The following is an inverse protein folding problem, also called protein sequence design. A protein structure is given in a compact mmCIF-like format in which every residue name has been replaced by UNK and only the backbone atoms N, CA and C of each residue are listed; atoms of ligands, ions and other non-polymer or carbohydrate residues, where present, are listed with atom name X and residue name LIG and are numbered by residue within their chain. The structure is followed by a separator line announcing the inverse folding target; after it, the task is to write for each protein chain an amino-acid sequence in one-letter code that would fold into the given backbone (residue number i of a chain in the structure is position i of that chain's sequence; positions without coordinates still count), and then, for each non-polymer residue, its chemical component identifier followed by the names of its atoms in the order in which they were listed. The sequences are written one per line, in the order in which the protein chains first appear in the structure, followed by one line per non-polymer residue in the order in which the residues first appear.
data_IF_234140991582
#
_entry.id   IF_234140991582
#
_cell.length_a   1.000
_cell.length_b   1.000
_cell.length_c   1.000
_cell.angle_alpha   90.00
_cell.angle_beta   90.00
_cell.angle_gamma   90.00
#
_symmetry.space_group_name_H-M   'P 1'
#
loop_
_entity.id
_entity.type
_entity.pdbx_description
1 polymer ?
#
# COMPACT_ATOMS: atom_id res chain seq x y z
N UNK A 1 13.96 18.04 29.12
CA UNK A 1 12.82 16.98 28.90
C UNK A 1 13.76 16.16 28.29
N UNK A 2 14.65 16.11 27.05
CA UNK A 2 15.47 14.63 26.96
C UNK A 2 16.47 13.71 27.81
N UNK A 3 16.63 14.50 28.73
CA UNK A 3 17.34 14.19 29.62
C UNK A 3 16.26 13.27 30.72
N UNK A 4 15.59 13.77 31.39
CA UNK A 4 14.80 13.29 32.01
C UNK A 4 14.14 11.77 31.17
N UNK A 5 13.60 11.98 29.79
CA UNK A 5 13.41 10.60 29.06
C UNK A 5 14.47 9.79 29.27
N UNK A 6 15.74 9.96 28.68
CA UNK A 6 16.87 9.44 28.84
C UNK A 6 17.21 8.57 30.54
N UNK A 7 16.85 9.02 31.13
CA UNK A 7 16.99 8.04 32.69
C UNK A 7 15.70 7.85 33.15
N UNK A 8 14.33 8.28 32.27
CA UNK A 8 13.09 7.60 33.03
C UNK A 8 11.96 6.84 31.78
N UNK A 9 12.38 6.52 30.52
CA UNK A 9 11.11 5.97 29.47
C UNK A 9 12.27 4.65 29.71
N UNK A 10 11.66 3.93 30.45
CA UNK A 10 12.14 2.25 30.27
C UNK A 10 12.72 1.54 29.07
N UNK A 11 11.47 1.80 28.37
CA UNK A 11 12.07 1.30 26.40
C UNK A 11 12.95 2.47 25.76
N UNK A 12 13.36 3.32 26.70
CA UNK A 12 14.73 3.94 25.89
C UNK A 12 15.96 3.40 26.49
N UNK A 13 15.90 3.09 27.97
CA UNK A 13 16.95 2.97 29.09
C UNK A 13 17.47 1.23 28.35
N UNK A 14 16.63 0.83 28.49
CA UNK A 14 16.62 -0.95 27.80
C UNK A 14 16.51 -1.10 26.34
N UNK A 15 17.00 0.06 25.59
CA UNK A 15 16.58 -0.52 24.15
C UNK A 15 18.32 -0.64 23.49
N UNK A 16 17.81 -1.72 22.90
CA UNK A 16 19.49 -2.39 21.97
C UNK A 16 19.36 -1.53 20.68
N UNK A 17 20.43 -1.48 20.49
CA UNK A 17 21.15 -0.88 18.94
C UNK A 17 20.85 -1.29 17.95
N UNK A 18 20.15 -1.27 16.88
CA UNK A 18 19.78 -1.88 15.55
C UNK A 18 20.95 -2.34 15.21
N UNK A 19 20.97 -3.50 14.84
CA UNK A 19 22.33 -4.46 13.91
C UNK A 19 22.95 -3.23 13.34
N UNK A 20 24.46 -3.00 13.02
CA UNK A 20 25.02 -2.01 11.92
C UNK A 20 24.96 -2.41 10.52
N UNK A 21 24.11 -3.49 10.08
CA UNK A 21 24.08 -3.62 8.44
C UNK A 21 22.68 -3.04 8.34
N UNK A 22 21.52 -3.17 9.78
CA UNK A 22 20.20 -2.17 9.06
C UNK A 22 20.38 -0.72 8.95
N UNK A 23 21.23 -0.56 9.89
CA UNK A 23 21.69 1.05 9.95
C UNK A 23 22.43 1.31 9.02
N UNK A 24 23.10 0.64 7.73
CA UNK A 24 24.04 1.24 7.03
C UNK A 24 23.21 1.28 5.84
N UNK A 25 22.18 -0.17 5.67
CA UNK A 25 20.96 0.13 4.54
C UNK A 25 19.96 1.40 4.79
N UNK A 26 19.58 1.96 5.98
CA UNK A 26 19.28 3.00 6.18
C UNK A 26 19.54 4.01 6.04
N UNK A 27 20.56 4.16 6.00
CA UNK A 27 21.78 5.29 5.62
C UNK A 27 22.04 5.52 4.22
N UNK A 28 22.04 4.38 3.33
CA UNK A 28 22.39 4.32 2.04
C UNK A 28 20.47 4.82 1.42
N UNK A 29 19.77 3.93 1.65
CA UNK A 29 18.66 4.94 1.82
C UNK A 29 17.45 6.22 1.76
N UNK A 30 18.23 6.47 2.51
CA UNK A 30 18.30 7.94 3.14
C UNK A 30 19.10 9.04 1.50
N UNK A 31 20.32 8.22 1.50
CA UNK A 31 21.47 9.07 0.42
C UNK A 31 20.17 8.97 -0.62
N UNK A 32 19.65 7.93 -0.98
CA UNK A 32 19.34 7.96 -2.36
C UNK A 32 18.06 8.99 -2.44
N UNK A 33 17.02 8.82 -1.36
CA UNK A 33 16.00 9.67 -1.22
C UNK A 33 16.40 11.52 -1.14
N UNK A 34 17.82 12.25 -0.91
CA UNK A 34 18.21 13.27 -1.38
C UNK A 34 18.98 13.39 -2.77
N UNK A 35 18.90 12.58 -3.70
CA UNK A 35 19.51 12.38 -4.72
C UNK A 35 18.25 12.95 -5.80
N UNK A 36 18.79 13.47 -7.22
CA UNK A 36 17.99 13.44 -8.48
C UNK A 36 17.17 12.20 -8.65
N UNK A 37 18.00 11.34 -8.25
CA UNK A 37 17.41 9.48 -8.81
C UNK A 37 16.26 9.86 -8.12
N UNK A 38 16.16 9.90 -6.53
CA UNK A 38 15.32 9.57 -5.38
C UNK A 38 14.29 10.82 -6.39
N UNK A 39 14.05 11.39 -6.49
CA UNK A 39 13.05 12.83 -6.94
C UNK A 39 12.64 12.21 -8.06
N UNK A 40 13.15 11.78 -8.79
CA UNK A 40 13.13 10.94 -10.65
C UNK A 40 11.70 9.66 -10.56
N UNK A 41 12.55 8.80 -9.45
CA UNK A 41 12.10 8.00 -8.34
C UNK A 41 9.81 8.09 -7.86
N UNK A 42 10.57 9.46 -7.06
CA UNK A 42 9.31 9.76 -6.39
C UNK A 42 8.02 10.26 -7.36
N UNK A 43 8.51 10.91 -8.67
CA UNK A 43 7.55 11.54 -9.70
C UNK A 43 7.13 10.35 -10.15
N UNK A 44 7.78 9.30 -11.15
CA UNK A 44 7.56 8.05 -11.58
C UNK A 44 6.08 7.40 -10.30
N UNK A 45 6.54 7.08 -8.90
CA UNK A 45 5.59 6.41 -8.30
C UNK A 45 4.08 7.38 -8.42
N UNK A 46 4.42 8.42 -7.83
CA UNK A 46 2.98 9.52 -8.20
C UNK A 46 2.41 9.45 -9.69
N UNK A 47 3.24 9.26 -10.78
CA UNK A 47 2.82 8.77 -11.96
C UNK A 47 1.72 7.66 -12.21
N UNK A 48 2.39 6.42 -11.58
CA UNK A 48 1.81 5.31 -11.45
C UNK A 48 0.70 4.75 -10.76
N UNK A 49 0.29 6.02 -9.22
CA UNK A 49 -0.36 6.14 -8.22
C UNK A 49 -1.53 6.62 -9.37
N UNK A 50 -1.33 7.75 -10.02
CA UNK A 50 -2.51 7.89 -10.88
C UNK A 50 -3.52 6.95 -11.98
N UNK A 51 -2.23 6.70 -12.70
CA UNK A 51 -2.71 5.66 -13.31
C UNK A 51 -3.60 4.71 -12.69
N UNK A 52 -3.08 4.33 -11.78
CA UNK A 52 -3.44 3.15 -10.92
C UNK A 52 -4.90 3.68 -10.25
N UNK A 53 -5.31 4.66 -9.92
CA UNK A 53 -6.45 4.97 -9.61
C UNK A 53 -7.49 5.54 -10.49
N UNK A 54 -6.98 6.04 -11.46
CA UNK A 54 -8.05 5.78 -13.23
C UNK A 54 -8.58 5.01 -13.25
N UNK A 55 -7.69 3.82 -13.29
CA UNK A 55 -7.53 2.47 -14.15
C UNK A 55 -8.86 1.50 -13.36
N UNK A 56 -8.71 1.94 -11.94
CA UNK A 56 -9.46 1.64 -10.67
C UNK A 56 -11.22 2.11 -10.99
N UNK A 57 -10.91 3.05 -11.14
CA UNK A 57 -12.52 4.06 -11.47
C UNK A 57 -12.92 3.73 -12.75
N UNK A 58 -12.38 3.76 -13.86
CA UNK A 58 -12.83 2.86 -15.16
C UNK A 58 -12.95 1.47 -15.06
N UNK A 59 -12.77 0.61 -14.15
CA UNK A 59 -13.04 -0.61 -13.62
C UNK A 59 -14.33 -0.76 -13.17
N UNK A 60 -14.94 0.45 -13.11
CA UNK A 60 -16.05 0.36 -11.86
C UNK A 60 -16.46 0.72 -10.59
N UNK A 61 -14.89 0.90 -10.09
CA UNK A 61 -15.04 0.46 -8.59
C UNK A 61 -14.94 2.12 -7.63
N UNK A 62 -15.00 2.22 -6.51
CA UNK A 62 -14.92 3.76 -6.65
C UNK A 62 -13.56 3.57 -4.93
N UNK A 63 -12.58 4.75 -5.22
CA UNK A 63 -11.89 4.83 -4.22
C UNK A 63 -11.84 6.25 -3.42
N UNK A 64 -11.50 6.06 -2.39
CA UNK A 64 -11.32 7.36 -1.11
C UNK A 64 -10.43 8.55 -2.30
N UNK A 65 -9.82 9.16 -0.93
CA UNK A 65 -8.99 10.46 -1.77
C UNK A 65 -7.72 9.92 -1.07
N UNK A 66 -6.99 9.71 -2.69
CA UNK A 66 -6.26 9.17 -2.66
C UNK A 66 -4.59 10.21 -2.24
N UNK A 67 -3.73 10.29 -1.26
CA UNK A 67 -3.05 10.89 -0.73
C UNK A 67 -1.61 10.20 -0.53
N UNK A 68 -1.51 8.85 -0.63
CA UNK A 68 -0.11 8.55 -0.77
C UNK A 68 -0.11 7.14 -2.11
N UNK A 69 1.21 6.48 -1.93
CA UNK A 69 1.63 5.70 -2.77
C UNK A 69 0.38 3.82 -2.49
N UNK A 70 -0.42 4.43 -1.14
CA UNK A 70 -1.34 3.15 -0.83
C UNK A 70 -2.75 3.58 -1.15
N UNK A 71 -3.29 2.95 -2.56
CA UNK A 71 -4.99 3.35 -2.46
C UNK A 71 -5.76 1.93 -1.48
N UNK A 72 -6.42 2.67 -0.88
CA UNK A 72 -7.47 1.37 -0.61
C UNK A 72 -8.40 1.54 -1.10
N UNK A 73 -8.78 0.04 -1.70
CA UNK A 73 -10.66 -0.38 -2.54
C UNK A 73 -11.57 -0.62 -1.29
N UNK A 74 -12.18 0.09 -0.17
CA UNK A 74 -13.18 -0.20 0.65
C UNK A 74 -14.41 -0.80 -0.18
N UNK A 75 -14.57 -2.37 0.39
CA UNK A 75 -15.32 -3.41 -0.16
C UNK A 75 -16.90 -3.65 1.21
N UNK A 76 -16.23 -3.07 2.43
CA UNK A 76 -17.13 -3.82 3.46
C UNK A 76 -17.17 -4.66 4.27
N UNK A 77 -17.28 -5.63 3.86
CA UNK A 77 -17.71 -7.06 4.57
C UNK A 77 -15.64 -8.01 4.40
N UNK A 78 -15.77 -8.52 5.49
CA UNK A 78 -14.36 -8.96 5.55
C UNK A 78 -14.45 -10.31 4.62
N UNK A 79 -15.43 -10.96 4.61
CA UNK A 79 -15.59 -11.92 3.54
C UNK A 79 -14.93 -11.88 1.92
N UNK A 80 -15.84 -10.49 1.62
CA UNK A 80 -15.52 -9.98 0.64
C UNK A 80 -14.60 -9.37 -0.03
N UNK A 81 -13.72 -8.75 1.32
CA UNK A 81 -12.13 -8.66 0.83
C UNK A 81 -11.32 -10.04 0.50
N UNK A 82 -11.69 -10.47 1.48
CA UNK A 82 -10.15 -12.13 1.45
C UNK A 82 -10.77 -12.80 0.08
N UNK A 83 -12.13 -12.65 -0.31
CA UNK A 83 -12.57 -13.32 -1.64
C UNK A 83 -11.92 -12.55 -3.40
N UNK A 84 -12.43 -11.31 -2.64
CA UNK A 84 -11.46 -10.54 -3.82
C UNK A 84 -9.92 -10.54 -3.82
N UNK A 85 -9.14 -10.97 -2.60
CA UNK A 85 -7.57 -10.90 -2.19
C UNK A 85 -7.34 -12.03 -3.38
N UNK A 86 -8.15 -13.27 -3.20
CA UNK A 86 -7.66 -14.59 -3.68
C UNK A 86 -8.52 -14.47 -4.91
N UNK A 87 -9.21 -13.71 -5.85
CA UNK A 87 -8.88 -13.78 -6.82
C UNK A 87 -8.33 -13.08 -7.75
N UNK A 88 -7.79 -11.78 -6.99
CA UNK A 88 -6.77 -11.06 -7.58
C UNK A 88 -5.06 -12.20 -7.26
N UNK A 89 -5.17 -12.98 -6.09
CA UNK A 89 -3.65 -13.61 -6.05
C UNK A 89 -3.93 -14.93 -6.90
N UNK A 90 -5.21 -15.26 -7.31
CA UNK A 90 -5.59 -16.44 -8.62
C UNK A 90 -4.95 -15.85 -10.08
N UNK A 91 -5.36 -14.82 -10.23
CA UNK A 91 -5.13 -13.70 -11.68
C UNK A 91 -3.58 -12.97 -11.32
N UNK A 92 -2.66 -13.69 -10.56
CA UNK A 92 -1.45 -13.14 -10.27
C UNK A 92 -0.88 -11.95 -9.58
N UNK A 93 -1.44 -11.03 -8.70
CA UNK A 93 -2.12 -9.76 -8.21
C UNK A 93 -1.75 -10.17 -6.34
N UNK A 94 -0.86 -9.76 -5.80
CA UNK A 94 -0.67 -9.54 -4.79
C UNK A 94 -1.72 -8.54 -4.27
N UNK A 95 -2.99 -8.13 -3.75
CA UNK A 95 -3.49 -7.22 -3.36
C UNK A 95 -4.03 -7.59 -1.95
N UNK A 96 -3.04 -7.30 -0.99
CA UNK A 96 -3.84 -8.01 0.50
C UNK A 96 -5.51 -7.15 1.00
N UNK A 97 -6.19 -8.08 1.64
CA UNK A 97 -7.03 -7.86 2.12
C UNK A 97 -7.01 -7.68 3.59
N UNK A 98 -7.37 -6.40 4.12
CA UNK A 98 -7.29 -5.54 4.78
C UNK A 98 -8.45 -4.82 5.86
N UNK A 99 -8.63 -6.33 6.76
CA UNK A 99 -9.70 -6.37 7.92
C UNK A 99 -9.64 -5.96 9.50
N UNK A 100 -10.81 -6.01 10.21
CA UNK A 100 -10.65 -5.87 11.36
C UNK A 100 -9.47 -7.36 12.39
N UNK A 101 -9.08 -6.84 13.26
CA UNK A 101 -8.90 -5.15 14.24
C UNK A 101 -8.38 -4.18 13.25
N UNK A 102 -7.51 -4.50 12.65
CA UNK A 102 -6.55 -3.11 11.67
C UNK A 102 -7.61 -1.86 11.60
N UNK A 103 -8.64 -2.50 11.00
CA UNK A 103 -9.61 -1.69 10.04
C UNK A 103 -11.50 -2.06 11.51
N UNK A 104 -11.55 -0.67 11.29
CA UNK A 104 -13.39 -1.08 11.90
C UNK A 104 -13.94 -2.35 11.17
N UNK A 105 -15.06 -2.81 11.75
CA UNK A 105 -15.90 -3.95 11.24
C UNK A 105 -16.68 -3.42 10.13
N UNK A 106 -16.74 -3.54 8.83
CA UNK A 106 -17.50 -3.43 7.96
C UNK A 106 -16.51 -2.05 7.01
N UNK A 107 -15.68 -2.33 7.26
CA UNK A 107 -14.72 -1.44 6.93
C UNK A 107 -13.39 -1.87 6.11
N UNK A 108 -13.45 -3.62 5.87
CA UNK A 108 -12.66 -4.19 5.07
C UNK A 108 -12.13 -3.57 3.66
N UNK A 109 -11.24 -3.62 3.54
CA UNK A 109 -10.42 -3.15 1.85
C UNK A 109 -9.35 -4.08 1.33
N UNK A 110 -9.38 -4.06 0.45
CA UNK A 110 -8.01 -4.01 -0.18
C UNK A 110 -6.88 -3.03 -0.55
N UNK A 111 -5.90 -3.62 -0.19
CA UNK A 111 -4.75 -2.25 -0.24
C UNK A 111 -4.00 -2.71 -1.36
N UNK A 112 -4.32 -1.47 -2.21
CA UNK A 112 -3.41 -1.53 -3.65
C UNK A 112 -1.95 -0.44 -3.09
N UNK A 113 -0.69 -0.97 -3.22
CA UNK A 113 0.69 -0.73 -2.87
C UNK A 113 1.19 0.06 -4.49
N UNK A 114 1.56 0.98 -4.61
CA UNK A 114 2.44 0.89 -5.64
C UNK A 114 3.91 1.90 -5.04
N UNK A 115 5.14 1.01 -6.10
CA UNK A 115 6.24 1.78 -5.98
C UNK A 115 6.47 2.27 -7.64
N UNK A 116 7.63 2.92 -7.65
CA UNK A 116 8.35 3.64 -9.32
C UNK A 116 8.06 2.29 -10.12
N UNK A 117 8.73 1.14 -9.59
CA UNK A 117 9.07 -0.14 -10.71
C UNK A 117 7.76 -0.55 -10.75
N UNK A 118 6.71 -0.19 -10.63
CA UNK A 118 5.07 -1.05 -11.57
C UNK A 118 5.42 -0.13 -13.14
N UNK A 119 5.29 -0.89 -13.93
CA UNK A 119 4.94 -0.58 -15.08
C UNK A 119 3.22 -0.43 -15.84
N UNK A 120 3.41 0.05 -16.90
CA UNK A 120 1.93 0.64 -17.36
C UNK A 120 1.05 -0.83 -17.51
N UNK A 121 2.13 -1.94 -18.49
CA UNK A 121 1.00 -3.13 -18.68
C UNK A 121 0.59 -3.91 -17.41
N UNK A 122 1.53 -4.05 -16.46
CA UNK A 122 0.77 -4.69 -15.11
C UNK A 122 -0.27 -4.04 -14.58
N UNK A 123 -0.15 -2.52 -14.78
CA UNK A 123 -1.60 -1.67 -14.13
C UNK A 123 -2.67 -1.93 -15.07
N UNK A 124 -2.67 -1.91 -16.27
CA UNK A 124 -3.80 -2.29 -17.39
C UNK A 124 -4.09 -3.66 -17.15
N UNK A 125 -3.25 -4.61 -16.92
CA UNK A 125 -3.38 -6.09 -17.02
C UNK A 125 -4.71 -6.05 -15.63
N UNK A 126 -4.52 -5.27 -14.44
CA UNK A 126 -4.63 -5.31 -13.11
C UNK A 126 -6.32 -4.44 -13.32
N UNK A 127 -6.45 -4.36 -14.65
CA UNK A 127 -7.77 -3.01 -14.65
C UNK A 127 -8.77 -3.86 -15.54
N UNK A 128 -8.11 -4.82 -16.01
CA UNK A 128 -9.22 -6.09 -16.68
C UNK A 128 -9.43 -7.05 -15.82
N UNK A 129 -8.26 -7.73 -15.10
CA UNK A 129 -9.21 -8.40 -14.10
C UNK A 129 -10.33 -7.40 -12.71
N UNK A 130 -10.02 -6.21 -12.74
CA UNK A 130 -10.84 -5.48 -11.76
C UNK A 130 -12.21 -5.78 -12.80
N UNK A 131 -12.06 -5.37 -13.48
CA UNK A 131 -13.62 -4.93 -14.24
C UNK A 131 -14.40 -6.29 -14.55
N UNK A 132 -13.26 -7.80 -14.53
CA UNK A 132 -14.24 -8.78 -14.33
C UNK A 132 -14.84 -9.31 -13.39
N UNK A 133 -14.06 -9.04 -12.38
CA UNK A 133 -14.55 -9.01 -10.75
C UNK A 133 -15.80 -8.17 -10.77
N UNK A 134 -15.69 -6.89 -11.01
CA UNK A 134 -16.56 -6.17 -10.72
C UNK A 134 -17.51 -6.34 -11.31
N UNK A 135 -18.29 -7.08 -12.66
CA UNK A 135 -18.82 -7.58 -13.42
C UNK A 135 -19.59 -8.65 -12.70
N UNK A 136 -18.74 -9.61 -11.27
CA UNK A 136 -19.67 -10.48 -10.94
C UNK A 136 -19.64 -10.43 -9.41
N UNK A 137 -19.45 -8.67 -9.29
CA UNK A 137 -19.71 -9.13 -7.52
C UNK A 137 -21.02 -8.08 -7.07
N UNK A 138 -21.47 -8.36 -6.20
CA UNK A 138 -22.83 -7.75 -5.37
C UNK A 138 -21.99 -7.87 -4.02
N UNK A 139 -22.25 -7.02 -3.15
CA UNK A 139 -22.14 -6.76 -1.67
C UNK A 139 -23.23 -7.69 -1.26
N UNK A 140 -22.23 -8.00 0.00
CA UNK A 140 -23.44 -8.22 0.88
C UNK A 140 -23.65 -7.85 2.10
#
# INVERSE_FOLDING_TARGET
MIDWLINRARSFIFSTAPPPAASAAALAAIEVVQTAEGEARRQRTWSQVNRLKDTVVESGWSLPAVQSAILPLIVGAESDAVSLAQSLLDAGFWVPAIRYPTVARGKARLRFTVTADHNLEQIQALGLVLKALRAHWSPT
#
